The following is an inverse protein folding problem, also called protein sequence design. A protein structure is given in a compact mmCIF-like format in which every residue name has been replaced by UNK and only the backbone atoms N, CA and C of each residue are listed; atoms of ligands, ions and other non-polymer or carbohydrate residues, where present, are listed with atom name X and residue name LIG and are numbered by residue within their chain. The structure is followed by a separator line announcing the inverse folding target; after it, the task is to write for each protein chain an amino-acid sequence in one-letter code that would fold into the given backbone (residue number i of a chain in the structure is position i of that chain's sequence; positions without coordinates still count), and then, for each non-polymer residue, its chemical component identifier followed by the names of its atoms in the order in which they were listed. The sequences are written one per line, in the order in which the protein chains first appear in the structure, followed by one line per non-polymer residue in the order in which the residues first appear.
data_IF_557968234272
#
_entry.id   IF_557968234272
#
_cell.length_a   1.000
_cell.length_b   1.000
_cell.length_c   1.000
_cell.angle_alpha   90.00
_cell.angle_beta   90.00
_cell.angle_gamma   90.00
#
_symmetry.space_group_name_H-M   'P 1'
#
loop_
_entity.id
_entity.type
_entity.pdbx_description
1 polymer ?
#
# COMPACT_ATOMS: atom_id res chain seq x y z
N UNK A 1 2.25 -18.82 -3.83
CA UNK A 1 0.64 -18.51 -3.62
C UNK A 1 0.12 -17.12 -4.58
N UNK A 2 -0.94 -17.31 -4.95
CA UNK A 2 -2.00 -16.28 -6.16
C UNK A 2 -1.96 -15.08 -5.78
N UNK A 3 -1.34 -13.89 -5.98
CA UNK A 3 -1.66 -12.87 -5.73
C UNK A 3 -3.21 -12.33 -5.98
N UNK A 4 -3.81 -11.66 -5.29
CA UNK A 4 -4.91 -11.38 -5.00
C UNK A 4 -5.59 -10.74 -6.32
N UNK A 5 -4.94 -9.69 -7.04
CA UNK A 5 -5.21 -9.10 -8.36
C UNK A 5 -4.62 -9.62 -9.38
N UNK A 6 -4.10 -11.14 -9.63
CA UNK A 6 -3.46 -11.83 -10.52
C UNK A 6 -4.16 -11.88 -12.45
N UNK A 7 -5.39 -12.09 -12.08
CA UNK A 7 -5.98 -11.77 -13.46
C UNK A 7 -5.53 -10.27 -13.92
N UNK A 8 -5.70 -9.28 -13.12
CA UNK A 8 -5.32 -8.05 -13.70
C UNK A 8 -3.68 -7.75 -13.83
N UNK A 9 -3.07 -8.29 -13.07
CA UNK A 9 -1.38 -7.77 -13.02
C UNK A 9 -0.89 -8.67 -14.32
N UNK A 10 -1.68 -9.71 -14.24
CA UNK A 10 -0.83 -10.37 -15.88
C UNK A 10 -1.38 -9.50 -16.88
N UNK A 11 -2.46 -8.60 -17.38
CA UNK A 11 -2.19 -8.08 -18.43
C UNK A 11 -1.77 -7.07 -19.17
N UNK A 12 -0.22 -6.89 -17.82
CA UNK A 12 0.60 -6.08 -17.91
C UNK A 12 2.19 -6.60 -17.93
N UNK A 13 3.33 -6.44 -18.83
CA UNK A 13 4.71 -6.72 -18.27
C UNK A 13 5.22 -6.62 -17.40
N UNK A 14 4.84 -7.30 -16.49
CA UNK A 14 5.61 -7.26 -14.93
C UNK A 14 6.20 -8.18 -14.55
N UNK A 15 7.41 -7.87 -13.86
CA UNK A 15 8.51 -8.59 -13.40
C UNK A 15 8.80 -8.91 -12.12
N UNK A 16 7.50 -9.31 -11.34
CA UNK A 16 7.29 -9.82 -10.36
C UNK A 16 8.63 -10.89 -9.83
N UNK A 17 9.42 -11.25 -10.39
CA UNK A 17 10.48 -12.45 -10.05
C UNK A 17 11.79 -11.30 -9.15
N UNK A 18 11.63 -10.33 -8.97
CA UNK A 18 12.30 -8.99 -7.93
C UNK A 18 11.58 -8.86 -6.74
N UNK A 19 10.28 -9.57 -6.65
CA UNK A 19 9.15 -9.33 -5.00
C UNK A 19 9.41 -10.48 -4.69
N UNK A 20 9.57 -10.39 -3.33
CA UNK A 20 9.72 -11.31 -2.50
C UNK A 20 9.03 -11.69 -1.36
N UNK A 21 8.71 -12.51 -0.45
CA UNK A 21 8.13 -12.79 0.57
C UNK A 21 8.95 -12.15 1.70
N UNK A 22 7.95 -11.34 2.78
CA UNK A 22 9.01 -10.70 3.09
C UNK A 22 8.20 -10.90 4.92
N UNK A 23 8.90 -10.76 6.34
CA UNK A 23 8.59 -10.60 7.22
C UNK A 23 9.25 -9.08 8.04
N UNK A 24 8.22 -8.31 8.17
CA UNK A 24 8.45 -6.79 9.06
C UNK A 24 7.36 -5.60 9.70
N UNK A 25 7.92 -5.33 10.36
CA UNK A 25 6.82 -4.03 10.92
C UNK A 25 7.04 -3.04 9.85
N UNK A 26 5.37 -2.70 9.29
CA UNK A 26 5.65 -2.22 8.09
C UNK A 26 4.55 -0.63 8.05
N UNK A 27 4.72 0.46 7.67
CA UNK A 27 3.50 1.22 7.97
C UNK A 27 3.02 1.86 6.94
N UNK A 28 1.69 2.25 6.87
CA UNK A 28 0.88 3.22 5.63
C UNK A 28 -0.12 4.21 5.65
N UNK A 29 -0.50 4.79 4.66
CA UNK A 29 -1.53 5.51 5.15
C UNK A 29 -2.57 4.98 4.67
N UNK A 30 -3.66 5.47 5.93
CA UNK A 30 -5.32 4.88 5.95
C UNK A 30 -6.25 5.53 6.44
N UNK A 31 -7.31 5.93 6.36
CA UNK A 31 -8.28 6.70 6.90
C UNK A 31 -8.69 6.68 8.04
N UNK A 32 -9.13 6.91 9.13
CA UNK A 32 -9.49 6.95 10.57
C UNK A 32 -9.89 5.88 10.69
N UNK A 33 -11.14 5.31 10.17
CA UNK A 33 -11.84 3.99 10.21
C UNK A 33 -10.51 2.67 9.60
N UNK A 34 -9.95 1.69 10.01
CA UNK A 34 -9.39 1.08 9.29
C UNK A 34 -9.99 -0.10 8.92
N UNK A 35 -11.38 0.34 8.60
CA UNK A 35 -12.33 -0.86 8.30
C UNK A 35 -12.36 -0.32 6.62
N UNK A 36 -11.89 1.01 6.29
CA UNK A 36 -12.31 1.63 5.67
C UNK A 36 -12.20 1.27 4.05
N UNK A 37 -12.34 0.79 2.92
CA UNK A 37 -12.14 -0.34 1.57
C UNK A 37 -10.76 0.17 0.98
N UNK A 38 -10.72 1.03 1.33
CA UNK A 38 -10.09 2.36 0.47
C UNK A 38 -8.57 1.69 0.91
N UNK A 39 -8.62 1.21 2.40
CA UNK A 39 -7.22 0.96 3.42
C UNK A 39 -6.40 0.68 2.25
N UNK A 40 -6.94 -0.55 2.20
CA UNK A 40 -6.59 -1.75 1.67
C UNK A 40 -6.63 -2.42 0.32
N UNK A 41 -7.57 -1.74 -0.34
CA UNK A 41 -7.52 -1.68 -2.57
C UNK A 41 -6.62 -0.94 -2.75
N UNK A 42 -5.88 -1.66 -3.84
CA UNK A 42 -5.04 -1.15 -4.80
C UNK A 42 -5.79 0.61 -4.98
N UNK A 43 -4.91 0.88 -5.94
CA UNK A 43 -5.25 2.31 -6.68
C UNK A 43 -6.04 2.31 -7.65
N UNK A 44 -5.76 1.12 -8.60
CA UNK A 44 -6.67 1.11 -9.65
C UNK A 44 -8.03 0.08 -9.37
N UNK A 45 -7.87 -0.13 -8.08
CA UNK A 45 -8.87 -0.64 -7.90
C UNK A 45 -10.33 0.59 -7.44
N UNK A 46 -9.46 1.16 -6.36
CA UNK A 46 -10.36 2.17 -5.95
C UNK A 46 -10.56 3.10 -6.90
N UNK A 47 -9.82 3.91 -8.08
CA UNK A 47 -10.08 4.59 -9.06
C UNK A 47 -9.83 4.08 -10.50
N UNK A 48 -10.99 3.00 -11.36
CA UNK A 48 -10.44 2.36 -12.14
C UNK A 48 -10.63 2.99 -13.31
N UNK A 49 -11.06 4.36 -13.14
CA UNK A 49 -10.68 5.87 -14.11
C UNK A 49 -9.30 6.30 -13.90
N UNK A 50 -8.33 5.65 -13.46
CA UNK A 50 -7.16 6.02 -13.79
C UNK A 50 -6.82 5.20 -14.61
N UNK A 51 -5.62 5.78 -15.66
CA UNK A 51 -4.41 5.28 -16.58
C UNK A 51 -3.98 4.28 -16.06
N UNK A 52 -4.22 2.87 -16.69
CA UNK A 52 -3.40 1.79 -15.91
C UNK A 52 -2.40 1.59 -16.91
N UNK A 53 -1.19 2.41 -16.60
CA UNK A 53 0.26 1.80 -17.54
C UNK A 53 1.27 1.02 -17.06
N UNK A 54 0.89 0.54 -15.86
CA UNK A 54 1.86 -0.70 -15.48
C UNK A 54 1.29 -1.78 -14.12
N UNK A 55 1.61 -2.42 -13.96
CA UNK A 55 1.33 -3.23 -12.35
C UNK A 55 1.19 -3.03 -11.46
N UNK A 56 1.78 -1.82 -11.30
CA UNK A 56 2.16 -1.23 -9.83
C UNK A 56 0.85 -0.35 -8.94
N UNK A 57 0.12 -0.50 -9.96
CA UNK A 57 -1.02 -0.02 -9.57
C UNK A 57 -2.15 -0.60 -9.03
N UNK A 58 -1.99 -2.06 -8.65
CA UNK A 58 -2.31 -3.04 -8.33
C UNK A 58 -1.86 -3.87 -6.96
N UNK A 59 -0.56 -3.18 -6.77
CA UNK A 59 0.20 -3.51 -5.43
C UNK A 59 -0.34 -1.78 -4.16
N UNK A 60 -0.09 -2.45 -3.35
CA UNK A 60 0.32 -1.64 -1.68
C UNK A 60 0.95 -0.73 -1.50
N UNK A 61 0.98 0.23 -1.44
CA UNK A 61 2.16 1.11 -1.36
C UNK A 61 2.48 1.26 0.59
N UNK A 62 3.42 0.70 0.92
CA UNK A 62 4.21 0.76 2.42
C UNK A 62 5.19 1.64 2.88
N UNK A 63 5.93 1.38 3.57
CA UNK A 63 6.99 2.59 4.27
C UNK A 63 8.07 1.21 5.27
N UNK A 64 9.01 1.33 5.67
CA UNK A 64 9.67 0.27 6.87
C UNK A 64 9.73 1.32 7.61
N UNK A 65 9.44 2.68 7.79
CA UNK A 65 9.60 3.52 9.13
C UNK A 65 8.58 4.55 9.20
N UNK A 66 8.10 4.38 10.27
CA UNK A 66 6.69 5.40 10.10
C UNK A 66 6.89 6.88 10.26
N UNK A 67 8.08 7.39 10.01
CA UNK A 67 8.46 9.06 10.47
C UNK A 67 8.51 9.39 8.42
N UNK A 68 9.19 8.23 7.51
CA UNK A 68 8.97 8.28 6.03
C UNK A 68 7.67 8.58 5.20
N UNK A 69 6.75 7.68 6.31
CA UNK A 69 5.17 7.92 5.54
C UNK A 69 4.74 9.26 5.77
N UNK A 70 5.19 9.27 7.05
CA UNK A 70 4.32 10.78 7.51
C UNK A 70 5.02 11.72 6.75
N UNK A 71 6.12 12.39 6.85
CA UNK A 71 7.06 13.34 5.95
C UNK A 71 7.05 13.02 4.69
N UNK A 72 6.24 12.04 4.00
CA UNK A 72 6.18 11.65 2.48
C UNK A 72 4.69 12.25 2.18
N UNK A 73 3.46 11.87 3.30
CA UNK A 73 2.13 12.08 3.03
C UNK A 73 2.09 13.62 3.00
N UNK A 74 3.04 14.61 4.06
CA UNK A 74 2.90 16.16 4.19
C UNK A 74 3.57 16.35 3.22
N UNK A 75 4.71 16.37 2.09
CA UNK A 75 5.60 16.65 0.98
C UNK A 75 4.46 16.69 -0.04
N UNK A 76 3.69 15.50 -0.01
CA UNK A 76 2.72 15.32 -1.19
C UNK A 76 1.31 16.58 -1.03
N UNK A 77 1.10 16.51 0.19
CA UNK A 77 -0.39 17.34 0.22
C UNK A 77 -0.07 18.90 1.24
N UNK A 78 1.36 19.09 0.63
CA UNK A 78 1.52 20.39 1.11
C UNK A 78 0.86 21.87 0.55
N UNK A 79 0.65 21.51 -0.77
CA UNK A 79 -0.34 22.44 -1.09
C UNK A 79 -1.34 22.13 -2.01
N UNK A 80 -1.80 20.91 -1.58
CA UNK A 80 -2.50 19.99 -2.45
C UNK A 80 -3.43 19.36 -1.12
N UNK A 81 -3.94 20.73 -0.21
CA UNK A 81 -4.79 19.42 1.11
C UNK A 81 -5.61 18.47 0.75
N UNK A 82 -6.64 18.52 -0.59
CA UNK A 82 -7.60 17.59 -1.31
C UNK A 82 -7.02 16.27 -1.50
N UNK A 83 -5.47 15.77 -1.32
CA UNK A 83 -4.90 14.65 -1.79
C UNK A 83 -5.60 13.58 -0.26
N UNK A 84 -5.83 14.32 0.52
CA UNK A 84 -5.51 13.52 2.01
C UNK A 84 -6.96 12.81 2.12
N UNK A 85 -7.80 13.72 0.95
CA UNK A 85 -8.94 12.40 0.58
C UNK A 85 -8.93 11.43 -0.19
N UNK A 86 -7.91 10.95 -0.94
CA UNK A 86 -7.76 10.20 -1.67
C UNK A 86 -6.29 9.37 -0.86
N UNK A 87 -5.86 9.93 -0.07
CA UNK A 87 -4.72 8.76 0.30
C UNK A 87 -4.60 8.27 1.61
N UNK A 88 -5.52 9.27 2.03
CA UNK A 88 -5.78 8.25 3.38
C UNK A 88 -4.47 9.79 4.41
N UNK A 89 -5.71 9.84 5.82
CA UNK A 89 -4.89 10.93 6.55
C UNK A 89 -4.41 11.07 8.05
N UNK A 90 -4.17 9.37 8.05
CA UNK A 90 -3.28 8.54 9.23
C UNK A 90 -2.50 7.70 8.85
N UNK A 91 -1.30 7.38 9.67
CA UNK A 91 -0.63 6.64 9.65
C UNK A 91 -1.19 5.39 10.47
N UNK A 92 -1.59 4.50 9.88
CA UNK A 92 -1.18 2.67 11.02
C UNK A 92 0.06 2.43 10.62
N UNK A 93 0.14 1.10 11.64
CA UNK A 93 1.56 -0.25 11.77
C UNK A 93 0.70 -1.36 11.37
N UNK A 94 1.62 -2.39 11.03
CA UNK A 94 0.86 -3.78 11.19
C UNK A 94 2.47 -4.73 10.50
N UNK A 95 2.07 -5.74 10.71
CA UNK A 95 3.24 -6.75 10.65
C UNK A 95 3.08 -7.52 9.61
N UNK A 96 3.51 -7.54 8.67
CA UNK A 96 3.55 -8.28 6.98
C UNK A 96 3.98 -9.42 7.45
N UNK A 97 3.87 -10.57 7.33
CA UNK A 97 4.44 -11.88 7.76
C UNK A 97 4.75 -12.46 5.77
N UNK A 98 5.04 -13.23 5.29
CA UNK A 98 5.15 -13.94 4.31
C UNK A 98 4.42 -14.83 3.20
N UNK A 99 3.17 -15.04 4.60
CA UNK A 99 2.00 -15.58 3.88
C UNK A 99 0.97 -14.22 3.27
N UNK A 100 1.61 -13.21 3.93
CA UNK A 100 0.67 -12.20 3.48
C UNK A 100 0.94 -11.45 1.50
N UNK A 101 1.83 -11.69 1.05
CA UNK A 101 2.25 -11.14 -0.37
C UNK A 101 3.53 -11.08 -0.27
N UNK A 102 3.68 -10.41 -1.31
CA UNK A 102 5.11 -10.35 -1.63
C UNK A 102 6.09 -8.82 -1.86
N UNK A 103 6.88 -8.38 -1.23
CA UNK A 103 7.47 -7.11 -1.59
C UNK A 103 8.48 -6.34 -2.13
N UNK A 104 8.39 -5.45 -3.19
CA UNK A 104 9.62 -5.32 -4.01
C UNK A 104 10.52 -4.65 -2.86
N UNK A 105 12.09 -4.24 -3.20
CA UNK A 105 13.17 -3.76 -2.36
C UNK A 105 12.68 -2.30 -1.71
N UNK A 106 12.63 -2.13 -0.93
CA UNK A 106 12.17 -0.40 -0.32
C UNK A 106 13.41 0.53 -0.86
N UNK A 107 12.71 1.21 -1.39
CA UNK A 107 13.37 2.83 -2.13
C UNK A 107 14.39 3.72 -0.64
N UNK A 108 14.79 4.89 -1.38
CA UNK A 108 15.67 5.83 -0.66
C UNK A 108 14.41 6.40 0.43
N UNK A 109 13.19 6.16 -0.25
CA UNK A 109 12.18 7.22 1.13
C UNK A 109 11.81 6.12 1.78
N UNK A 110 12.43 4.82 1.70
CA UNK A 110 11.52 3.51 2.76
C UNK A 110 10.18 3.69 2.52
N UNK A 111 9.51 3.49 1.09
CA UNK A 111 8.82 3.46 0.69
C UNK A 111 8.76 1.69 -0.45
N UNK A 112 7.98 0.49 -0.11
CA UNK A 112 8.25 -0.48 -1.18
C UNK A 112 6.77 -0.87 -1.53
N UNK A 113 6.21 -1.27 -2.85
CA UNK A 113 5.22 -1.90 -3.14
C UNK A 113 5.00 -3.22 -2.62
N UNK A 114 3.87 -3.86 -2.59
CA UNK A 114 3.37 -4.99 -2.02
C UNK A 114 2.31 -5.27 -2.42
N UNK A 115 2.38 -6.61 -3.11
CA UNK A 115 1.40 -7.26 -3.54
C UNK A 115 0.71 -8.74 -2.57
N UNK A 116 -0.76 -8.24 -2.41
CA UNK A 116 -1.31 -9.36 -1.42
C UNK A 116 -1.46 -10.81 -2.15
N UNK A 117 -1.62 -11.75 -0.71
CA UNK A 117 -2.01 -13.26 -1.82
C UNK A 117 -3.59 -13.14 -1.56
N UNK A 118 -3.55 -13.99 -2.26
CA UNK A 118 -5.73 -14.01 -2.69
C UNK A 118 -6.54 -14.02 -1.34
N UNK A 119 -6.22 -14.97 -0.52
CA UNK A 119 -7.01 -15.53 0.61
C UNK A 119 -6.34 -13.98 2.14
N UNK A 120 -5.58 -13.05 1.89
CA UNK A 120 -5.20 -12.44 2.62
C UNK A 120 -6.42 -11.06 3.18
N UNK A 121 -6.37 -10.87 4.34
CA UNK A 121 -7.23 -9.75 5.37
C UNK A 121 -6.74 -8.58 5.40
N UNK A 122 -5.84 -7.68 5.17
CA UNK A 122 -4.96 -6.88 5.91
C UNK A 122 -5.28 -6.15 6.70
N UNK A 123 -6.24 -5.56 7.07
CA UNK A 123 -7.57 -4.82 7.79
C UNK A 123 -7.39 -5.44 9.25
N UNK A 124 -7.13 -6.70 9.08
CA UNK A 124 -7.20 -7.12 11.06
C UNK A 124 -6.31 -7.16 11.71
N UNK A 125 -4.51 -6.96 10.39
CA UNK A 125 -3.22 -7.04 11.22
C UNK A 125 -2.81 -5.75 11.06
N UNK A 126 -3.35 -4.32 11.17
CA UNK A 126 -2.93 -2.90 11.11
C UNK A 126 -3.90 -2.22 12.36
N UNK A 127 -2.63 -0.97 12.79
CA UNK A 127 -3.81 -0.44 13.60
C UNK A 127 -3.59 1.00 13.21
N UNK A 128 -4.59 1.81 13.21
CA UNK A 128 -4.30 3.26 13.29
C UNK A 128 -3.49 3.79 14.42
N UNK A 129 -2.64 4.76 14.28
CA UNK A 129 -1.67 5.16 15.28
C UNK A 129 -1.73 6.60 15.60
N UNK A 130 -2.22 7.61 14.82
CA UNK A 130 -1.84 8.81 14.71
C UNK A 130 -2.43 9.71 13.67
N UNK A 131 -3.42 10.63 13.70
CA UNK A 131 -3.37 11.70 12.04
C UNK A 131 -2.41 12.50 12.10
N UNK A 132 -2.14 12.26 10.43
CA UNK A 132 -1.29 13.14 10.06
C UNK A 132 -1.61 14.76 9.25
N UNK A 133 -2.62 14.84 8.96
CA UNK A 133 -3.82 15.73 8.51
C UNK A 133 -4.28 16.42 9.69
#
# INVERSE_FOLDING_TARGET
MDIKYQNEVSQFDCDLTKFKEVELESYRWTFEDINDTRNFEPIYINDPKRKQDNCLGFALSFFTKKEAGINRLKELTLNKEKLFKKLGTHISSGVLNKSDGIAGEPDNIKHFDFFVYRDVELKDKFTVLESIA
#
